data_IF_096990324615
#
_entry.id   IF_096990324615
#
_cell.length_a   1.000
_cell.length_b   1.000
_cell.length_c   1.000
_cell.angle_alpha   90.00
_cell.angle_beta   90.00
_cell.angle_gamma   90.00
#
_symmetry.space_group_name_H-M   'P 1'
#
loop_
_entity.id
_entity.type
_entity.pdbx_description
1 polymer ?
#
# COMPACT_ATOMS: atom_id res chain seq x y z
N UNK A 1 -9.87 7.00 -20.90
CA UNK A 1 -8.29 6.85 -21.00
C UNK A 1 -8.03 5.68 -21.25
N UNK A 2 -6.99 5.87 -21.50
CA UNK A 2 -6.11 4.28 -21.74
C UNK A 2 -5.41 3.86 -20.48
N UNK A 3 -4.37 5.01 -19.68
CA UNK A 3 -3.77 4.93 -18.58
C UNK A 3 -3.45 6.18 -18.50
N UNK A 4 -2.84 6.81 -17.29
CA UNK A 4 -2.80 7.82 -16.81
C UNK A 4 -1.28 7.35 -15.91
N UNK A 5 -0.20 8.16 -15.75
CA UNK A 5 0.57 8.67 -14.61
C UNK A 5 0.79 10.51 -14.58
N UNK A 6 1.11 11.28 -13.37
CA UNK A 6 1.58 12.21 -13.05
C UNK A 6 2.12 12.31 -12.14
N UNK A 7 3.54 13.11 -12.11
CA UNK A 7 4.24 13.30 -11.11
C UNK A 7 5.50 13.71 -11.41
N UNK A 8 6.55 13.90 -10.63
CA UNK A 8 8.19 14.22 -10.39
C UNK A 8 8.91 13.43 -11.19
N UNK A 9 9.94 13.96 -12.18
CA UNK A 9 10.93 13.44 -13.17
C UNK A 9 12.23 12.84 -12.25
N UNK A 10 12.07 12.86 -11.13
CA UNK A 10 12.89 12.10 -9.76
C UNK A 10 13.58 11.36 -10.00
N UNK A 11 12.82 9.93 -11.44
CA UNK A 11 13.89 8.89 -11.55
C UNK A 11 13.77 8.78 -13.17
N UNK A 12 14.71 7.64 -13.22
CA UNK A 12 14.93 7.40 -15.06
C UNK A 12 13.81 6.58 -15.88
N UNK A 13 13.21 5.30 -15.66
CA UNK A 13 11.86 5.52 -15.41
C UNK A 13 11.18 6.46 -15.65
N UNK A 14 10.74 7.48 -14.98
CA UNK A 14 9.80 8.61 -15.27
C UNK A 14 10.19 9.55 -16.04
N UNK A 15 11.28 9.63 -16.14
CA UNK A 15 12.13 11.05 -17.17
C UNK A 15 11.47 9.72 -18.48
N UNK A 16 11.51 8.83 -18.99
CA UNK A 16 11.53 7.81 -19.98
C UNK A 16 10.07 8.11 -19.96
N UNK A 17 9.51 7.82 -19.46
CA UNK A 17 7.86 7.29 -19.41
C UNK A 17 7.23 8.76 -20.20
N UNK A 18 7.76 10.11 -19.45
CA UNK A 18 7.07 11.10 -19.95
C UNK A 18 7.80 11.84 -21.68
N UNK A 19 9.27 11.39 -21.65
CA UNK A 19 9.48 11.67 -22.73
C UNK A 19 8.58 10.80 -24.19
N UNK A 20 8.40 9.61 -24.04
CA UNK A 20 8.07 8.43 -24.54
C UNK A 20 6.80 8.91 -24.65
N UNK A 21 5.55 9.63 -24.07
CA UNK A 21 4.41 9.19 -24.15
C UNK A 21 3.50 10.66 -23.70
N UNK A 22 4.14 11.87 -23.56
CA UNK A 22 3.85 13.40 -23.14
C UNK A 22 2.88 13.66 -23.94
N UNK A 23 2.89 12.99 -25.55
CA UNK A 23 2.09 13.68 -26.69
C UNK A 23 0.90 12.51 -26.98
N UNK A 24 0.88 11.64 -26.15
CA UNK A 24 -0.20 10.08 -26.22
C UNK A 24 -1.53 10.75 -26.32
N UNK A 25 -2.60 10.46 -27.01
CA UNK A 25 -3.76 10.76 -27.09
C UNK A 25 -4.95 9.88 -26.37
N UNK A 26 -4.30 8.86 -25.89
CA UNK A 26 -5.29 7.58 -24.89
C UNK A 26 -4.37 7.45 -23.20
N UNK A 27 -2.69 7.48 -23.68
CA UNK A 27 -1.68 7.20 -22.10
C UNK A 27 -1.68 9.03 -21.82
N UNK A 28 -2.14 9.59 -20.86
CA UNK A 28 -1.90 10.99 -19.95
C UNK A 28 -0.48 10.66 -19.32
N UNK A 29 0.16 11.20 -19.59
CA UNK A 29 1.39 11.42 -19.01
C UNK A 29 1.82 12.81 -18.80
N UNK A 30 2.28 12.42 -17.68
CA UNK A 30 2.26 15.06 -16.98
C UNK A 30 2.99 14.87 -16.11
N UNK A 31 4.42 15.15 -16.62
CA UNK A 31 5.16 15.87 -15.51
C UNK A 31 4.95 16.91 -14.59
N UNK A 32 4.52 16.87 -13.85
CA UNK A 32 4.21 17.92 -12.56
C UNK A 32 4.83 17.96 -11.46
N UNK A 33 5.11 19.11 -9.99
CA UNK A 33 5.11 18.35 -8.88
C UNK A 33 3.77 18.59 -8.35
N UNK A 34 3.97 17.28 -7.45
CA UNK A 34 2.80 16.50 -6.99
C UNK A 34 2.26 18.37 -6.35
N UNK A 35 1.20 18.88 -6.25
CA UNK A 35 0.79 20.27 -5.82
C UNK A 35 0.61 20.17 -4.83
N UNK A 36 1.58 20.97 -4.07
CA UNK A 36 1.54 21.55 -2.64
C UNK A 36 0.34 21.89 -1.60
N UNK A 37 -0.94 22.54 -2.44
CA UNK A 37 -2.05 22.93 -1.92
C UNK A 37 -2.89 21.19 -2.09
N UNK A 38 -3.53 21.36 -1.47
CA UNK A 38 -4.52 20.05 -1.33
C UNK A 38 -5.94 20.45 -1.82
N UNK A 39 -5.92 21.36 -1.38
CA UNK A 39 -7.45 22.00 -2.30
C UNK A 39 -7.30 22.00 -4.10
N UNK A 40 -6.10 22.12 -4.91
CA UNK A 40 -6.29 22.60 -6.25
C UNK A 40 -6.35 21.42 -7.09
N UNK A 41 -5.50 21.00 -6.51
CA UNK A 41 -4.26 19.77 -6.83
C UNK A 41 -4.88 18.24 -6.86
N UNK A 42 -5.67 18.03 -5.39
CA UNK A 42 -6.18 16.54 -5.28
C UNK A 42 -7.44 16.50 -6.36
N UNK A 43 -8.33 17.73 -6.53
CA UNK A 43 -9.95 17.36 -7.54
C UNK A 43 -9.13 16.84 -8.99
N UNK A 44 -8.15 17.61 -9.20
CA UNK A 44 -7.52 17.08 -10.84
C UNK A 44 -7.09 15.69 -11.09
N UNK A 45 -6.13 15.60 -10.26
CA UNK A 45 -5.61 14.14 -9.97
C UNK A 45 -6.86 12.88 -9.83
N UNK A 46 -7.91 13.00 -8.72
CA UNK A 46 -8.63 12.36 -8.30
C UNK A 46 -9.93 12.07 -9.87
N UNK A 47 -9.90 12.84 -10.39
CA UNK A 47 -10.55 12.88 -11.63
C UNK A 47 -9.72 12.11 -12.72
N UNK A 48 -8.29 11.91 -12.52
CA UNK A 48 -7.71 11.46 -13.83
C UNK A 48 -7.14 10.14 -13.16
N UNK A 49 -7.23 9.72 -11.91
CA UNK A 49 -7.53 8.18 -11.60
C UNK A 49 -8.94 7.48 -11.39
N UNK A 50 -10.07 8.23 -11.62
CA UNK A 50 -11.43 7.78 -11.72
C UNK A 50 -11.61 7.63 -13.43
N UNK A 51 -11.15 8.65 -14.54
CA UNK A 51 -11.30 8.43 -15.94
C UNK A 51 -10.49 7.41 -16.46
N UNK A 52 -9.94 6.99 -15.75
CA UNK A 52 -8.00 6.05 -16.35
C UNK A 52 -8.44 4.51 -16.30
N UNK A 53 -8.05 3.80 -16.80
CA UNK A 53 -8.17 1.78 -16.93
C UNK A 53 -7.39 1.83 -16.25
N UNK A 54 -5.88 2.29 -16.49
CA UNK A 54 -4.87 1.61 -16.08
C UNK A 54 -4.16 3.02 -15.12
N UNK A 55 -3.22 3.13 -13.97
CA UNK A 55 -2.72 3.75 -13.11
C UNK A 55 -1.35 3.15 -13.65
N UNK A 56 -0.43 3.79 -14.21
CA UNK A 56 1.02 3.63 -14.28
C UNK A 56 2.12 3.99 -13.44
N UNK A 57 2.73 3.15 -12.67
CA UNK A 57 3.37 3.28 -11.09
C UNK A 57 4.76 3.32 -11.59
N UNK A 58 5.64 4.38 -12.19
CA UNK A 58 6.53 4.15 -12.53
C UNK A 58 8.08 4.00 -11.41
N UNK A 59 8.55 2.82 -11.12
CA UNK A 59 9.79 2.93 -10.58
C UNK A 59 10.37 4.06 -9.69
N UNK A 60 10.68 4.30 -8.66
CA UNK A 60 11.41 5.56 -8.00
C UNK A 60 10.96 5.97 -6.60
N UNK A 61 11.40 7.07 -6.22
CA UNK A 61 10.08 7.84 -4.41
C UNK A 61 8.88 7.57 -4.32
N UNK A 62 8.80 7.65 -3.44
CA UNK A 62 7.09 7.59 -2.99
C UNK A 62 6.42 6.81 -4.04
N UNK A 63 6.52 5.66 -4.42
CA UNK A 63 6.13 4.90 -5.02
C UNK A 63 4.58 4.21 -4.71
N UNK A 64 4.78 3.62 -3.36
CA UNK A 64 3.77 3.06 -2.33
C UNK A 64 2.25 4.30 -2.69
N UNK A 65 2.52 5.70 -2.20
CA UNK A 65 1.68 6.25 -2.07
C UNK A 65 0.89 6.88 -3.24
N UNK A 66 1.04 6.48 -4.63
CA UNK A 66 0.95 6.89 -6.16
C UNK A 66 0.34 4.97 -6.10
N UNK A 67 0.49 4.00 -6.03
CA UNK A 67 -0.12 2.81 -5.48
C UNK A 67 -1.06 2.75 -4.63
N UNK A 68 -1.33 3.41 -3.97
CA UNK A 68 -2.08 3.12 -2.60
C UNK A 68 -3.29 4.06 -3.46
N UNK A 69 -2.68 5.09 -4.03
CA UNK A 69 -4.30 5.65 -4.96
C UNK A 69 -4.71 5.42 -5.90
N UNK A 70 -4.07 4.99 -6.96
CA UNK A 70 -4.29 4.10 -8.01
C UNK A 70 -5.66 3.26 -7.22
N UNK A 71 -4.86 1.84 -6.60
CA UNK A 71 -5.85 1.39 -5.85
C UNK A 71 -7.16 2.09 -5.11
N UNK A 72 -7.00 3.02 -4.34
CA UNK A 72 -8.22 3.55 -3.98
C UNK A 72 -9.86 4.18 -4.81
N UNK A 73 -8.63 4.43 -5.78
CA UNK A 73 -9.77 5.40 -7.00
C UNK A 73 -9.94 4.42 -7.77
N UNK A 74 -9.86 2.50 -8.11
CA UNK A 74 -10.36 1.91 -8.70
C UNK A 74 -9.53 1.32 -9.94
N UNK A 75 -8.59 2.07 -10.35
CA UNK A 75 -7.83 2.46 -11.15
C UNK A 75 -6.37 1.40 -11.03
N UNK A 76 -6.60 0.16 -12.17
CA UNK A 76 -5.85 -1.04 -12.12
C UNK A 76 -4.15 -0.47 -11.84
N UNK A 77 -3.17 -0.93 -11.10
CA UNK A 77 -1.73 -0.26 -10.93
C UNK A 77 -1.02 -0.82 -12.20
N UNK A 78 -0.15 -0.48 -12.77
CA UNK A 78 1.03 -1.14 -13.66
C UNK A 78 1.89 -1.00 -13.07
N UNK A 79 2.62 -1.66 -12.26
CA UNK A 79 3.98 -1.49 -11.75
C UNK A 79 5.08 -1.51 -12.84
N UNK A 80 5.80 -0.84 -13.00
CA UNK A 80 6.87 -0.25 -14.19
C UNK A 80 8.48 0.03 -13.19
N UNK A 81 8.77 -1.15 -13.31
CA UNK A 81 9.50 -1.51 -12.35
C UNK A 81 10.59 -2.59 -12.51
N UNK A 82 11.76 -2.59 -12.66
CA UNK A 82 12.39 -4.03 -12.75
C UNK A 82 13.03 -4.71 -10.98
N UNK A 83 12.84 -3.85 -10.13
CA UNK A 83 12.98 -4.26 -9.04
C UNK A 83 12.18 -3.35 -7.57
N UNK A 84 11.13 -3.99 -7.67
CA UNK A 84 9.97 -3.21 -6.55
C UNK A 84 9.59 -4.24 -5.34
N UNK A 85 9.68 -4.88 -4.57
CA UNK A 85 9.09 -5.18 -3.12
C UNK A 85 7.43 -4.19 -2.87
N UNK A 86 6.60 -5.30 -3.51
CA UNK A 86 5.45 -4.02 -3.44
C UNK A 86 4.63 -4.54 -2.16
N UNK A 87 3.97 -3.57 -1.43
CA UNK A 87 3.26 -3.88 -0.06
C UNK A 87 2.53 -5.41 -0.14
N UNK A 88 2.73 -5.69 1.12
CA UNK A 88 1.56 -7.34 1.55
C UNK A 88 2.30 -8.22 -0.04
N UNK A 89 3.65 -8.67 -0.02
CA UNK A 89 3.50 -9.02 -1.45
C UNK A 89 3.41 -10.51 -0.98
N UNK A 90 3.94 -10.40 0.32
CA UNK A 90 3.95 -12.33 1.15
C UNK A 90 2.00 -12.56 1.10
N UNK A 91 1.50 -11.61 1.35
CA UNK A 91 -0.12 -11.29 1.72
C UNK A 91 -1.12 -11.33 0.22
N UNK A 92 -0.84 -10.40 -0.82
CA UNK A 92 -1.38 -10.05 -2.06
C UNK A 92 -1.02 -10.51 -2.95
N UNK A 93 -1.41 -11.52 -3.56
CA UNK A 93 -1.28 -11.87 -5.23
C UNK A 93 -1.52 -10.92 -6.05
N UNK A 94 -0.16 -9.83 -6.52
CA UNK A 94 -0.47 -8.69 -7.31
C UNK A 94 -0.94 -8.58 -8.52
N UNK A 95 -0.66 -9.99 -8.86
CA UNK A 95 -0.95 -10.53 -10.46
C UNK A 95 -2.54 -10.65 -10.77
N UNK A 96 -3.08 -10.70 -9.93
CA UNK A 96 -4.29 -10.47 -10.08
C UNK A 96 -5.74 -9.16 -9.99
N UNK A 97 -4.70 -8.45 -9.44
CA UNK A 97 -4.99 -6.95 -9.57
C UNK A 97 -4.32 -6.05 -10.35
N UNK A 98 -3.12 -6.34 -10.72
CA UNK A 98 -2.04 -5.50 -11.10
C UNK A 98 -1.41 -6.02 -12.23
N UNK A 99 -1.24 -5.12 -13.53
CA UNK A 99 0.18 -5.59 -14.39
C UNK A 99 1.77 -5.06 -13.85
N UNK A 100 2.47 -6.33 -13.75
CA UNK A 100 3.58 -6.16 -13.53
C UNK A 100 4.86 -5.95 -14.95
N UNK A 101 5.23 -4.81 -15.32
CA UNK A 101 5.97 -4.56 -16.17
C UNK A 101 7.31 -4.33 -16.11
N UNK A 102 8.60 -4.64 -16.87
CA UNK A 102 9.76 -4.09 -16.77
C UNK A 102 10.25 -2.85 -17.26
N UNK A 103 11.15 -1.73 -16.80
CA UNK A 103 11.12 -0.98 -17.09
C UNK A 103 11.41 -0.49 -18.73
N UNK A 104 12.30 -1.96 -19.33
CA UNK A 104 11.88 -1.45 -21.08
C UNK A 104 10.81 -1.77 -21.41
N UNK A 105 9.65 -2.42 -21.00
CA UNK A 105 8.07 -2.55 -21.71
C UNK A 105 7.92 -0.84 -21.92
N UNK A 106 8.25 0.35 -21.22
CA UNK A 106 7.92 1.64 -21.29
C UNK A 106 7.25 1.64 -22.86
N UNK A 107 8.41 1.49 -23.35
CA UNK A 107 8.46 1.53 -25.43
C UNK A 107 7.11 1.07 -25.71
N UNK A 108 6.74 -0.28 -24.94
CA UNK A 108 5.47 -1.15 -25.90
C UNK A 108 4.10 -1.05 -24.95
N UNK A 109 4.42 0.04 -24.10
CA UNK A 109 3.27 -0.08 -22.74
C UNK A 109 2.07 0.34 -23.29
N UNK A 110 1.65 1.01 -23.82
CA UNK A 110 0.00 1.49 -25.09
C UNK A 110 -0.22 -0.14 -25.33
N UNK A 111 0.76 -0.40 -26.39
CA UNK A 111 0.34 -1.86 -26.82
C UNK A 111 -0.19 -3.15 -26.20
N UNK A 112 0.51 -3.20 -24.95
CA UNK A 112 0.42 -3.90 -23.98
C UNK A 112 -0.71 -4.13 -23.25
N UNK A 113 -1.50 -2.86 -23.16
CA UNK A 113 -2.42 -2.64 -22.26
C UNK A 113 -3.53 -2.49 -22.88
N UNK A 114 -3.55 -2.01 -24.23
CA UNK A 114 -4.54 -2.35 -25.54
C UNK A 114 -4.53 -3.95 -26.18
N UNK A 115 -3.46 -4.78 -25.83
CA UNK A 115 -3.95 -6.35 -25.90
C UNK A 115 -4.53 -7.08 -24.93
N UNK A 116 -4.76 -6.37 -23.74
CA UNK A 116 -5.33 -6.91 -22.57
C UNK A 116 -6.63 -7.49 -22.99
N UNK A 117 -7.22 -8.73 -22.73
CA UNK A 117 -8.39 -9.08 -22.82
C UNK A 117 -9.47 -8.41 -22.77
N UNK A 118 -10.70 -8.35 -22.72
CA UNK A 118 -11.96 -7.41 -21.96
C UNK A 118 -11.90 -8.27 -20.48
N UNK A 119 -12.12 -9.66 -20.71
CA UNK A 119 -12.20 -10.42 -19.62
C UNK A 119 -11.21 -10.26 -18.31
N UNK A 120 -10.02 -10.05 -19.14
CA UNK A 120 -8.88 -10.28 -18.20
C UNK A 120 -8.82 -8.51 -17.73
N UNK A 121 -9.28 -7.71 -18.20
CA UNK A 121 -8.88 -6.39 -17.35
C UNK A 121 -10.42 -6.62 -16.83
N UNK A 122 -11.25 -6.74 -16.95
CA UNK A 122 -12.72 -7.29 -15.75
C UNK A 122 -12.39 -7.85 -14.29
N UNK A 123 -11.73 -8.82 -14.95
CA UNK A 123 -10.65 -9.57 -13.36
C UNK A 123 -10.30 -8.37 -12.72
N UNK A 124 -9.28 -7.75 -13.17
CA UNK A 124 -8.00 -7.10 -12.43
C UNK A 124 -9.02 -6.06 -12.26
N UNK A 125 -10.48 -5.65 -12.64
CA UNK A 125 -10.70 -4.48 -11.68
C UNK A 125 -11.55 -4.62 -10.86
N UNK A 126 -12.18 -5.90 -10.64
CA UNK A 126 -13.08 -6.66 -9.62
C UNK A 126 -12.00 -6.59 -8.42
N UNK A 127 -11.18 -7.68 -8.73
CA UNK A 127 -10.10 -7.81 -7.41
C UNK A 127 -9.52 -6.66 -7.13
N UNK A 128 -8.95 -5.78 -7.68
CA UNK A 128 -8.36 -4.00 -7.54
C UNK A 128 -9.62 -3.84 -6.37
N UNK A 129 -10.53 -3.41 -6.60
CA UNK A 129 -12.07 -3.50 -5.91
C UNK A 129 -11.88 -4.05 -4.53
N UNK A 130 -11.44 -5.30 -4.97
CA UNK A 130 -11.66 -6.23 -3.31
C UNK A 130 -10.40 -5.35 -2.77
N UNK A 131 -9.50 -5.68 -3.09
CA UNK A 131 -8.29 -5.14 -2.12
C UNK A 131 -8.25 -3.73 -1.81
N UNK A 132 -9.16 -2.73 -1.99
CA UNK A 132 -9.07 -1.74 -1.27
C UNK A 132 -9.28 -1.08 -0.12
N UNK A 133 -9.80 -2.17 0.53
CA UNK A 133 -10.20 -2.21 2.11
C UNK A 133 -8.40 -2.42 2.77
N UNK A 134 -7.58 -3.18 2.24
CA UNK A 134 -6.38 -3.51 2.91
C UNK A 134 -5.35 -2.48 2.33
N UNK A 135 -5.57 -1.10 2.19
CA UNK A 135 -5.12 -0.38 1.84
C UNK A 135 -5.19 0.74 2.38
N UNK A 136 -6.95 0.60 3.00
CA UNK A 136 -7.58 2.20 3.62
C UNK A 136 -6.95 1.84 5.06
N UNK A 137 -6.49 3.32 5.46
CA UNK A 137 -6.17 3.20 6.91
C UNK A 137 -7.32 4.24 7.21
N UNK A 138 -7.94 3.72 8.70
CA UNK A 138 -9.04 4.11 9.36
C UNK A 138 -8.50 4.35 10.61
N UNK A 139 -9.53 5.76 10.92
CA UNK A 139 -9.36 6.22 12.82
C UNK A 139 -9.61 5.11 13.96
N UNK A 140 -10.23 4.58 13.51
CA UNK A 140 -10.55 3.20 14.25
C UNK A 140 -10.47 2.09 13.33
N UNK A 141 -9.16 1.08 13.79
CA UNK A 141 -9.02 -0.55 12.71
C UNK A 141 -10.18 -1.06 12.42
N UNK A 142 -10.27 -1.05 11.58
CA UNK A 142 -11.64 -1.79 10.76
C UNK A 142 -10.82 -3.19 10.17
N UNK A 143 -11.38 -4.16 10.41
CA UNK A 143 -11.05 -5.59 10.01
C UNK A 143 -10.59 -5.69 9.09
N UNK A 144 -8.82 -6.35 9.02
CA UNK A 144 -8.49 -5.84 7.53
C UNK A 144 -7.81 -4.97 7.00
N UNK A 145 -8.08 -3.70 7.46
CA UNK A 145 -7.58 -2.66 6.89
C UNK A 145 -6.19 -2.25 6.64
N UNK A 146 -5.62 -1.40 6.27
CA UNK A 146 -4.16 -1.18 6.54
C UNK A 146 -3.32 -1.17 7.78
N UNK A 147 -3.70 -1.13 8.89
CA UNK A 147 -3.58 -1.51 10.03
C UNK A 147 -3.61 -2.70 10.11
N UNK A 148 -4.40 -3.39 10.52
CA UNK A 148 -4.20 -5.01 10.57
C UNK A 148 -3.11 -5.77 9.81
N UNK A 149 -3.14 -5.68 8.22
CA UNK A 149 -2.32 -6.10 7.11
C UNK A 149 -0.78 -5.50 7.27
N UNK A 150 -0.72 -4.31 7.97
CA UNK A 150 0.68 -3.77 8.50
C UNK A 150 1.26 -5.25 9.80
N UNK A 151 0.34 -5.56 10.42
CA UNK A 151 0.91 -6.55 12.31
C UNK A 151 0.67 -7.35 11.74
N UNK A 152 -0.23 -7.91 10.70
CA UNK A 152 0.17 -9.19 9.72
C UNK A 152 1.18 -9.59 9.54
N UNK A 153 1.75 -8.74 8.54
CA UNK A 153 3.17 -8.76 7.80
C UNK A 153 4.13 -8.85 8.85
N UNK A 154 4.58 -7.97 9.60
CA UNK A 154 5.43 -7.81 10.54
C UNK A 154 5.03 -9.07 11.45
N UNK A 155 4.08 -9.74 11.82
CA UNK A 155 4.17 -11.01 12.67
C UNK A 155 4.70 -12.34 11.78
N UNK A 156 4.26 -12.42 10.73
CA UNK A 156 4.89 -13.49 8.99
C UNK A 156 6.57 -13.19 9.35
N UNK A 157 6.67 -12.06 9.36
CA UNK A 157 8.41 -11.89 9.04
C UNK A 157 9.19 -11.90 10.41
N UNK A 158 8.31 -11.96 11.13
CA UNK A 158 9.10 -11.98 12.94
C UNK A 158 8.95 -13.80 12.68
N UNK A 159 7.76 -14.77 12.22
CA UNK A 159 7.99 -15.75 12.74
C UNK A 159 8.65 -16.73 11.36
N UNK A 160 9.15 -16.07 10.34
CA UNK A 160 9.73 -16.66 9.26
C UNK A 160 11.29 -17.08 9.76
N UNK A 161 12.02 -15.54 10.52
CA UNK A 161 13.17 -16.11 11.01
C UNK A 161 13.14 -16.73 12.34
N UNK A 162 11.92 -17.24 12.76
CA UNK A 162 12.10 -18.55 13.93
C UNK A 162 11.95 -19.91 13.74
N UNK A 163 12.41 -19.99 12.05
CA UNK A 163 12.30 -21.23 11.73
C UNK A 163 10.95 -22.60 11.90
N UNK A 164 10.07 -22.00 11.66
CA UNK A 164 9.14 -22.81 11.67
C UNK A 164 8.89 -22.47 10.15
N UNK A 165 8.44 -24.28 9.88
CA UNK A 165 8.26 -24.33 8.21
C UNK A 165 7.23 -23.27 7.54
N UNK A 166 7.82 -21.96 7.07
CA UNK A 166 6.92 -21.20 5.87
C UNK A 166 6.55 -21.98 5.11
N UNK A 167 6.75 -23.28 4.63
CA UNK A 167 6.03 -23.96 3.17
C UNK A 167 4.85 -24.44 2.31
N UNK A 168 4.26 -24.04 4.08
CA UNK A 168 2.95 -24.93 4.04
C UNK A 168 0.97 -23.57 4.12
N UNK A 169 1.84 -22.41 4.81
CA UNK A 169 0.83 -21.46 5.07
C UNK A 169 0.95 -20.37 4.41
N UNK A 170 1.76 -20.07 3.13
CA UNK A 170 2.30 -19.30 2.12
C UNK A 170 1.36 -19.29 1.25
N UNK A 171 1.19 -20.52 0.34
CA UNK A 171 0.89 -21.46 -0.69
C UNK A 171 -0.82 -21.24 -0.45
N UNK A 172 -1.29 -21.43 0.78
CA UNK A 172 -3.40 -21.93 0.94
C UNK A 172 -3.44 -20.33 0.68
N UNK A 173 -2.83 -19.45 1.03
CA UNK A 173 -3.26 -18.29 0.96
C UNK A 173 -3.16 -17.34 0.35
N UNK A 174 -2.97 -16.78 -0.72
CA UNK A 174 -2.85 -16.51 -2.25
C UNK A 174 -4.10 -17.18 -3.08
N UNK A 175 -4.45 -18.13 -2.06
CA UNK A 175 -5.87 -18.54 -2.90
C UNK A 175 -7.18 -18.08 -2.28
N UNK A 176 -6.59 -17.33 -0.90
CA UNK A 176 -8.02 -17.23 0.16
C UNK A 176 -8.55 -16.06 -0.04
N UNK A 177 -7.50 -15.33 0.02
CA UNK A 177 -8.95 -13.47 0.26
C UNK A 177 -9.68 -13.06 -1.28
N UNK A 178 -9.24 -13.90 -2.20
CA UNK A 178 -10.02 -13.72 -3.40
C UNK A 178 -11.51 -14.52 -4.08
N UNK A 179 -11.05 -16.19 -3.25
CA UNK A 179 -11.97 -16.77 -4.17
C UNK A 179 -13.51 -17.20 -3.44
N UNK A 180 -13.58 -16.62 -1.93
CA UNK A 180 -14.97 -16.83 -1.95
C UNK A 180 -15.52 -16.83 0.19
N UNK A 181 -16.94 -16.80 0.53
CA UNK A 181 -16.78 -16.43 1.83
C UNK A 181 -16.97 -17.47 3.22
N UNK A 182 -15.96 -18.48 2.37
CA UNK A 182 -15.66 -19.59 3.37
C UNK A 182 -13.82 -19.21 3.92
N UNK A 183 -13.29 -18.42 3.28
CA UNK A 183 -12.10 -18.18 3.48
C UNK A 183 -11.78 -16.82 4.47
N UNK A 184 -12.55 -16.22 4.42
CA UNK A 184 -12.80 -15.33 5.65
C UNK A 184 -12.19 -15.47 6.74
N UNK A 185 -13.04 -17.03 7.40
CA UNK A 185 -13.13 -17.21 8.60
C UNK A 185 -11.34 -17.80 9.07
N UNK A 186 -10.96 -18.31 7.99
CA UNK A 186 -9.27 -18.84 8.23
C UNK A 186 -8.28 -17.55 8.78
N UNK A 187 -8.73 -16.51 7.82
CA UNK A 187 -8.18 -15.24 8.03
C UNK A 187 -8.33 -14.33 9.22
N UNK A 188 -9.93 -14.83 9.70
CA UNK A 188 -10.29 -14.56 11.27
C UNK A 188 -9.43 -15.03 12.26
N UNK A 189 -9.41 -16.17 12.27
CA UNK A 189 -8.83 -17.09 13.43
C UNK A 189 -7.11 -16.91 13.17
N UNK A 190 -6.39 -16.34 11.98
CA UNK A 190 -5.14 -15.95 12.08
C UNK A 190 -4.86 -14.38 12.84
N UNK A 191 -5.70 -13.60 12.60
CA UNK A 191 -5.49 -12.24 12.74
C UNK A 191 -5.83 -12.63 14.10
N UNK A 192 -7.00 -13.46 14.96
CA UNK A 192 -7.32 -12.96 16.12
C UNK A 192 -6.56 -13.67 16.95
N UNK A 193 -5.66 -14.95 16.17
CA UNK A 193 -4.37 -15.38 16.74
C UNK A 193 -2.72 -14.41 16.66
N UNK A 194 -2.61 -13.89 15.89
CA UNK A 194 -1.79 -12.25 15.65
C UNK A 194 -2.13 -11.57 16.54
N UNK A 195 -3.50 -11.17 17.38
CA UNK A 195 -4.09 -9.71 18.07
C UNK A 195 -3.45 -10.83 19.73
N UNK A 196 -3.71 -11.78 19.66
CA UNK A 196 -3.33 -12.42 21.10
C UNK A 196 -2.25 -12.33 21.28
N UNK A 197 -1.30 -13.22 20.40
CA UNK A 197 0.21 -13.67 20.71
C UNK A 197 1.21 -12.67 20.57
N UNK A 198 0.93 -11.49 19.58
CA UNK A 198 2.24 -10.37 18.64
C UNK A 198 2.17 -9.10 19.80
N UNK A 199 3.31 -8.79 20.36
CA UNK A 199 3.59 -7.76 21.28
C UNK A 199 4.22 -7.13 20.86
N UNK A 200 4.22 -5.85 20.76
CA UNK A 200 5.40 -4.41 20.12
C UNK A 200 5.37 -3.89 21.74
N UNK A 201 7.03 -4.06 21.31
CA UNK A 201 7.42 -2.41 22.54
C UNK A 201 7.57 -1.23 21.73
N UNK A 202 7.25 -0.34 22.37
CA UNK A 202 7.62 0.96 21.73
C UNK A 202 8.81 1.80 22.17
N UNK A 203 10.21 2.18 22.11
CA UNK A 203 10.89 2.96 22.83
C UNK A 203 10.23 4.57 23.08
N UNK A 204 9.99 5.00 24.22
CA UNK A 204 9.96 6.19 24.71
C UNK A 204 11.08 6.90 24.14
N UNK A 205 9.88 8.06 23.40
CA UNK A 205 10.72 9.61 23.12
C UNK A 205 10.53 10.88 23.88
N UNK A 206 11.95 11.51 23.34
CA UNK A 206 11.80 12.52 24.97
C UNK A 206 11.38 13.61 24.06
N UNK A 207 9.75 13.96 24.12
CA UNK A 207 8.96 14.91 23.80
C UNK A 207 9.60 16.56 23.82
N UNK A 208 10.71 16.48 24.35
CA UNK A 208 10.83 17.85 24.73
C UNK A 208 11.45 18.83 23.04
N UNK A 209 11.66 17.93 21.85
CA UNK A 209 11.84 18.62 21.21
C UNK A 209 10.97 18.04 19.72
N UNK A 210 9.91 18.32 20.17
CA UNK A 210 8.57 18.18 19.34
C UNK A 210 7.73 19.30 19.42
N UNK A 211 8.15 19.98 18.45
CA UNK A 211 7.30 21.18 17.32
C UNK A 211 6.65 20.71 16.72
N UNK A 212 5.07 21.02 17.21
CA UNK A 212 3.91 20.57 16.68
C UNK A 212 3.27 19.21 16.36
N UNK A 213 2.67 18.83 16.76
CA UNK A 213 2.30 17.37 16.12
C UNK A 213 0.93 17.57 14.76
N UNK A 214 1.92 17.18 14.08
CA UNK A 214 0.94 16.93 12.25
C UNK A 214 -0.27 16.85 12.78
N UNK A 215 -1.06 17.55 11.96
CA UNK A 215 -2.60 17.11 12.10
C UNK A 215 -2.94 16.36 11.44
N UNK A 216 -3.72 15.40 11.98
CA UNK A 216 -4.10 13.55 11.20
C UNK A 216 -5.12 14.43 10.14
N UNK A 217 -4.35 15.18 8.88
CA UNK A 217 -5.42 14.72 8.12
C UNK A 217 -5.62 13.87 6.74
N UNK A 218 -6.68 13.65 6.08
CA UNK A 218 -7.25 12.56 6.75
C UNK A 218 -6.66 11.43 5.57
N UNK A 219 -6.19 12.14 4.34
CA UNK A 219 -5.72 11.69 3.00
C UNK A 219 -4.17 10.95 2.82
N UNK A 220 -3.16 11.34 4.03
CA UNK A 220 -1.42 11.65 3.78
C UNK A 220 -1.37 11.38 5.59
N UNK A 221 -2.05 10.69 6.64
CA UNK A 221 -2.03 10.56 8.28
C UNK A 221 -1.27 9.33 8.08
N UNK A 222 -1.24 8.51 7.54
CA UNK A 222 -0.62 6.80 7.80
C UNK A 222 0.11 6.68 8.66
N UNK A 223 0.68 7.32 9.00
CA UNK A 223 2.09 7.28 9.91
C UNK A 223 1.34 7.46 11.52
N UNK A 224 0.40 8.52 11.75
CA UNK A 224 -0.03 9.09 12.60
C UNK A 224 -1.08 8.19 13.35
N UNK A 225 -2.00 7.68 11.59
CA UNK A 225 -3.38 6.92 12.11
C UNK A 225 -2.50 5.03 12.42
N UNK A 226 -1.45 5.23 12.11
CA UNK A 226 -0.48 3.62 12.30
C UNK A 226 -0.34 3.63 14.12
N UNK A 227 0.49 4.91 14.57
CA UNK A 227 0.56 4.96 16.15
C UNK A 227 -0.74 5.17 17.24
N UNK A 228 -1.97 5.57 16.43
CA UNK A 228 -2.83 5.94 17.19
C UNK A 228 -3.36 4.64 17.36
N UNK A 229 -3.43 3.87 16.23
CA UNK A 229 -4.19 2.17 16.01
C UNK A 229 -3.57 1.77 16.78
N UNK A 230 -2.01 1.65 16.72
CA UNK A 230 -1.03 0.99 17.61
C UNK A 230 -1.07 1.10 19.02
N UNK A 231 -1.43 2.42 19.54
CA UNK A 231 -1.20 2.90 21.34
C UNK A 231 -2.60 2.05 21.62
N UNK A 232 -3.72 2.25 20.94
CA UNK A 232 -5.31 2.09 21.07
C UNK A 232 -5.39 0.05 20.82
N UNK A 233 -4.08 -0.69 20.35
CA UNK A 233 -4.41 -1.90 20.28
C UNK A 233 -3.86 -2.52 21.01
N UNK A 234 -4.47 -3.68 21.08
CA UNK A 234 -3.95 -5.32 22.21
C UNK A 234 -2.32 -5.61 21.85
N UNK A 235 -1.80 -4.95 20.42
CA UNK A 235 -0.43 -5.49 20.01
C UNK A 235 0.33 -4.40 20.99
N UNK A 236 0.25 -3.88 21.47
CA UNK A 236 1.15 -2.76 22.07
C UNK A 236 1.45 -3.01 23.62
N UNK A 237 2.71 -3.41 24.43
CA UNK A 237 3.21 -3.90 25.52
C UNK A 237 3.83 -2.35 26.23
N UNK A 238 3.47 -2.86 26.91
CA UNK A 238 4.71 -1.86 28.63
C UNK A 238 5.59 -2.85 29.22
N UNK A 239 5.63 -4.11 28.59
CA UNK A 239 6.39 -5.00 29.37
C UNK A 239 7.43 -5.43 28.27
N UNK A 240 8.49 -5.59 28.12
CA UNK A 240 9.92 -5.08 27.01
C UNK A 240 9.98 -7.00 26.82
N UNK A 241 9.72 -7.47 28.51
CA UNK A 241 10.03 -9.01 28.29
C UNK A 241 9.05 -10.00 27.05
N UNK A 242 8.27 -9.50 26.90
CA UNK A 242 6.63 -9.80 26.49
C UNK A 242 6.26 -9.46 25.02
N UNK A 243 7.93 -8.24 25.15
CA UNK A 243 7.73 -8.00 23.08
C UNK A 243 8.60 -9.01 21.80
N UNK A 244 7.86 -8.59 20.80
CA UNK A 244 8.27 -9.78 20.00
C UNK A 244 9.24 -8.59 18.75
N UNK A 245 8.59 -7.59 18.66
CA UNK A 245 9.53 -6.24 18.41
C UNK A 245 9.34 -4.82 19.10
N UNK A 246 10.28 -4.44 18.37
CA UNK A 246 10.66 -2.73 19.24
C UNK A 246 10.96 -1.75 18.33
N UNK A 247 9.91 -0.69 18.44
CA UNK A 247 9.39 0.25 17.65
C UNK A 247 10.34 1.43 18.02
N UNK A 248 11.17 1.93 16.72
CA UNK A 248 11.73 3.40 17.38
C UNK A 248 11.23 4.20 16.69
N UNK A 249 10.27 5.12 17.63
CA UNK A 249 9.77 6.23 16.42
C UNK A 249 10.58 7.07 16.12
N UNK A 250 10.17 6.90 14.50
CA UNK A 250 11.41 8.24 13.68
C UNK A 250 10.74 9.54 13.49
N UNK A 251 9.58 10.25 13.76
CA UNK A 251 9.18 11.03 14.20
C UNK A 251 8.05 11.37 15.36
N UNK A 252 7.36 12.47 15.82
CA UNK A 252 7.24 12.89 16.99
C UNK A 252 5.43 12.35 17.24
N UNK A 253 5.28 11.16 16.41
CA UNK A 253 3.82 10.72 16.92
C UNK A 253 3.73 10.61 18.41
N UNK A 254 2.60 11.24 18.85
CA UNK A 254 2.08 11.35 20.15
C UNK A 254 1.64 9.78 20.92
N UNK A 255 3.26 8.87 21.19
CA UNK A 255 2.81 7.68 22.14
C UNK A 255 3.03 8.69 23.66
N UNK A 256 1.71 8.24 24.05
CA UNK A 256 1.67 9.09 25.89
C UNK A 256 3.32 8.54 26.33
N UNK A 257 4.18 9.59 27.36
CA UNK A 257 4.75 9.63 27.79
C UNK A 257 4.57 8.55 28.88
N UNK A 258 5.54 7.94 29.44
CA UNK A 258 5.32 7.12 31.01
C UNK A 258 4.78 8.06 32.13
N UNK A 259 3.68 7.76 32.35
CA UNK A 259 3.45 8.53 33.92
C UNK A 259 4.24 7.45 35.28
#
# INVERSE_FOLDING_TARGET
MLGFWSGVEDSYIREKLYLTWEYDSELYIEAKDWPTSIEQGHWQAREDFYNSKFCICPGGPQLDGFIAFAIHYGCIPVILSDYYDLPFNDILDWRKFSVILKENDVYSLKKILQDIPKKTYEALQNHTFMVQKHFQWNLSPVKYDAFHMVMYDLWLRHHATSGLPAQNRHQAWARTIEDSAQDSDAFDMDCEGTEMNFKISVYPHNTNFCEEPRKLEAEFGNEGLFYENLNRSRFLTKDPDKAHLFLIPTYCHSLPAED
#
